data_IF_526757627643
#
_entry.id   IF_526757627643
#
_cell.length_a   1.000
_cell.length_b   1.000
_cell.length_c   1.000
_cell.angle_alpha   90.00
_cell.angle_beta   90.00
_cell.angle_gamma   90.00
#
_symmetry.space_group_name_H-M   'P 1'
#
loop_
_entity.id
_entity.type
_entity.pdbx_description
1 polymer ?
#
# COMPACT_ATOMS: atom_id res chain seq x y z
N UNK A 1 -9.30 35.41 -14.34
CA UNK A 1 -8.89 33.46 -14.06
C UNK A 1 -7.60 33.64 -13.43
N UNK A 2 -7.81 33.11 -11.37
CA UNK A 2 -6.37 33.49 -10.73
C UNK A 2 -5.61 31.96 -10.67
N UNK A 3 -4.70 32.35 -11.40
CA UNK A 3 -3.98 31.16 -11.69
C UNK A 3 -2.57 30.58 -10.77
N UNK A 4 -2.20 31.52 -9.56
CA UNK A 4 -1.71 31.48 -8.58
C UNK A 4 -1.98 30.98 -7.31
N UNK A 5 -3.37 30.69 -7.08
CA UNK A 5 -3.19 30.05 -6.10
C UNK A 5 -2.07 29.19 -5.52
N UNK A 6 -1.38 29.17 -4.38
CA UNK A 6 -0.70 27.66 -3.58
C UNK A 6 -1.05 27.79 -2.21
N UNK A 7 -1.13 26.75 -2.22
CA UNK A 7 -1.02 25.26 -2.62
C UNK A 7 -1.86 24.31 -3.43
N UNK A 8 -1.48 23.83 -4.35
CA UNK A 8 -2.10 23.31 -4.81
C UNK A 8 -2.12 21.87 -4.24
N UNK A 9 -3.90 21.31 -4.09
CA UNK A 9 -4.47 20.16 -3.67
C UNK A 9 -5.17 19.36 -5.19
N UNK A 10 -4.59 18.06 -5.15
CA UNK A 10 -5.27 17.31 -6.04
C UNK A 10 -6.16 15.94 -5.48
N UNK A 11 -7.49 15.90 -5.87
CA UNK A 11 -7.50 14.44 -5.90
C UNK A 11 -7.67 13.40 -7.07
N UNK A 12 -6.62 13.77 -7.93
CA UNK A 12 -6.47 13.26 -9.57
C UNK A 12 -5.68 11.83 -9.03
N UNK A 13 -4.40 12.37 -8.39
CA UNK A 13 -3.39 11.27 -7.76
C UNK A 13 -4.17 10.55 -6.06
N UNK A 14 -5.39 11.04 -5.58
CA UNK A 14 -5.42 10.58 -4.42
C UNK A 14 -7.01 9.50 -4.51
N UNK A 15 -7.22 9.91 -5.39
CA UNK A 15 -8.66 9.11 -5.97
C UNK A 15 -8.13 7.87 -6.60
N UNK A 16 -6.92 7.37 -7.01
CA UNK A 16 -6.54 6.27 -7.50
C UNK A 16 -6.19 5.28 -6.25
N UNK A 17 -5.45 5.77 -5.56
CA UNK A 17 -4.60 4.91 -4.10
C UNK A 17 -5.82 5.29 -3.32
N UNK A 18 -6.59 5.73 -2.75
CA UNK A 18 -8.02 6.07 -1.96
C UNK A 18 -9.02 6.64 -2.62
N UNK A 19 -9.96 5.83 -3.70
CA UNK A 19 -11.37 6.07 -3.97
C UNK A 19 -12.35 6.49 -3.06
N UNK A 20 -12.20 5.97 -2.02
CA UNK A 20 -13.46 6.17 -0.82
C UNK A 20 -13.58 6.85 -0.27
N UNK A 21 -14.69 7.28 0.51
CA UNK A 21 -14.92 7.90 1.57
C UNK A 21 -14.13 7.42 2.75
N UNK A 22 -13.66 8.06 3.81
CA UNK A 22 -12.72 7.83 4.85
C UNK A 22 -13.29 7.97 6.15
N UNK A 23 -13.12 7.22 6.80
CA UNK A 23 -13.66 7.85 8.35
C UNK A 23 -12.30 8.48 8.90
N UNK A 24 -12.85 9.36 9.95
CA UNK A 24 -12.01 10.58 11.05
C UNK A 24 -11.06 9.56 11.58
N UNK A 25 -11.76 8.33 12.32
CA UNK A 25 -10.52 7.65 13.06
C UNK A 25 -9.35 6.54 12.05
N UNK A 26 -10.34 6.29 11.04
CA UNK A 26 -9.51 5.67 9.78
C UNK A 26 -8.01 6.44 9.21
N UNK A 27 -8.65 7.59 9.28
CA UNK A 27 -7.37 9.14 8.42
C UNK A 27 -6.93 9.29 9.28
N UNK A 28 -6.81 9.28 10.84
CA UNK A 28 -5.92 9.71 11.69
C UNK A 28 -5.37 8.86 12.17
N UNK A 29 -5.29 7.16 11.82
CA UNK A 29 -4.32 6.33 11.91
C UNK A 29 -3.58 6.50 10.78
N UNK A 30 -4.12 6.29 9.81
CA UNK A 30 -3.13 6.42 8.13
C UNK A 30 -2.29 7.35 7.66
N UNK A 31 -2.61 8.92 7.95
CA UNK A 31 -1.86 9.63 7.54
C UNK A 31 -0.30 10.17 8.57
N UNK A 32 -0.29 9.59 9.47
CA UNK A 32 0.81 9.80 10.63
C UNK A 32 1.84 8.38 9.75
N UNK A 33 0.95 7.13 9.77
CA UNK A 33 1.64 6.33 9.11
C UNK A 33 2.30 6.46 7.67
N UNK A 34 1.62 6.51 6.94
CA UNK A 34 1.75 7.07 5.32
C UNK A 34 3.01 8.12 5.24
N UNK A 35 2.35 9.16 5.84
CA UNK A 35 3.59 10.56 5.45
C UNK A 35 4.43 10.50 5.74
N UNK A 36 4.42 10.18 7.22
CA UNK A 36 5.86 9.46 8.05
C UNK A 36 6.87 8.56 7.26
N UNK A 37 6.28 7.74 6.68
CA UNK A 37 6.89 6.64 5.69
C UNK A 37 7.79 7.36 4.85
N UNK A 38 6.46 8.15 4.36
CA UNK A 38 6.90 8.73 2.62
C UNK A 38 8.36 9.89 3.39
N UNK A 39 8.17 10.58 4.35
CA UNK A 39 9.18 11.46 4.96
C UNK A 39 10.44 10.76 5.10
N UNK A 40 10.44 9.65 6.10
CA UNK A 40 11.26 9.12 6.24
C UNK A 40 12.29 8.56 4.78
N UNK A 41 11.69 8.03 3.70
CA UNK A 41 12.17 7.84 2.26
C UNK A 41 12.75 9.02 2.04
N UNK A 42 11.93 9.99 2.21
CA UNK A 42 12.78 11.45 1.46
C UNK A 42 13.78 11.84 2.19
N UNK A 43 13.90 11.64 3.27
CA UNK A 43 14.93 12.14 4.27
C UNK A 43 16.09 11.08 3.69
N UNK A 44 16.31 9.94 3.79
CA UNK A 44 17.22 9.02 3.09
C UNK A 44 18.05 9.85 1.94
N UNK A 45 16.82 10.46 1.02
CA UNK A 45 17.99 11.14 0.06
C UNK A 45 18.50 12.41 0.31
N UNK A 46 17.38 13.23 1.10
CA UNK A 46 17.68 14.75 1.36
C UNK A 46 19.06 15.12 2.03
N UNK A 47 18.73 14.30 3.20
CA UNK A 47 19.85 14.38 4.26
C UNK A 47 18.86 15.65 5.24
N UNK A 48 19.90 16.40 5.33
CA UNK A 48 19.56 17.75 6.23
C UNK A 48 18.86 18.51 5.38
N UNK A 49 18.77 18.53 4.10
CA UNK A 49 18.11 19.40 3.53
C UNK A 49 16.46 19.31 3.92
N UNK A 50 16.18 18.06 4.08
CA UNK A 50 14.27 17.40 4.98
C UNK A 50 14.03 18.47 6.35
N UNK A 51 15.13 19.07 6.37
CA UNK A 51 14.78 19.55 7.82
C UNK A 51 13.18 20.76 8.09
N UNK A 52 13.58 21.49 6.83
CA UNK A 52 12.43 22.41 6.16
C UNK A 52 11.02 21.90 5.68
N UNK A 53 11.43 20.62 5.78
CA UNK A 53 10.03 19.91 5.21
C UNK A 53 8.81 19.51 6.08
N UNK A 54 7.54 19.89 6.22
CA UNK A 54 6.57 19.08 6.78
C UNK A 54 6.16 18.10 6.31
N UNK A 55 6.15 16.86 5.71
CA UNK A 55 5.81 15.91 5.47
C UNK A 55 4.23 15.66 6.04
N UNK A 56 4.16 15.82 6.82
CA UNK A 56 2.45 15.61 7.22
C UNK A 56 1.44 16.51 6.82
N UNK A 57 1.70 17.65 6.33
CA UNK A 57 1.13 18.43 4.85
C UNK A 57 1.24 17.82 3.29
N UNK A 58 1.62 16.80 3.34
CA UNK A 58 1.35 16.05 1.98
C UNK A 58 0.31 15.34 1.70
N UNK A 59 -0.88 15.53 2.58
CA UNK A 59 -2.34 15.11 2.36
C UNK A 59 -2.64 15.40 3.39
N UNK A 60 -4.14 15.93 2.94
CA UNK A 60 -5.22 16.42 4.21
C UNK A 60 -6.24 15.82 3.31
N UNK A 61 -7.19 15.52 4.42
CA UNK A 61 -8.82 15.05 4.53
C UNK A 61 -10.05 16.41 4.26
N UNK A 62 -10.65 16.20 3.16
CA UNK A 62 -11.28 17.01 3.20
C UNK A 62 -12.72 16.94 2.70
N UNK A 63 -14.32 16.69 3.25
CA UNK A 63 -15.25 15.99 3.25
C UNK A 63 -15.06 14.81 3.00
N UNK A 64 -14.73 13.99 4.09
CA UNK A 64 -14.10 12.97 4.18
C UNK A 64 -13.19 11.82 2.86
N UNK A 65 -12.63 13.01 2.06
CA UNK A 65 -12.08 12.56 0.85
C UNK A 65 -10.27 13.07 1.40
N UNK A 66 -9.17 11.93 0.68
CA UNK A 66 -8.18 12.55 0.68
C UNK A 66 -8.24 13.09 -0.37
N UNK A 67 -6.98 14.27 -0.04
CA UNK A 67 -6.37 15.20 -1.35
C UNK A 67 -4.77 14.96 -0.83
N UNK A 68 -3.62 15.38 -2.06
CA UNK A 68 -2.56 15.35 -1.55
C UNK A 68 -2.34 16.74 -2.31
N UNK A 69 -1.25 17.54 -1.63
CA UNK A 69 -0.76 18.61 -1.75
C UNK A 69 0.15 18.69 -2.76
N UNK A 70 -0.39 18.83 -4.05
CA UNK A 70 0.70 18.41 -5.57
C UNK A 70 1.89 19.43 -5.29
N UNK A 71 1.93 20.82 -4.92
CA UNK A 71 2.97 22.03 -4.75
C UNK A 71 4.45 21.07 -3.56
N UNK A 72 3.52 20.71 -2.51
CA UNK A 72 4.73 20.02 -1.40
C UNK A 72 5.40 19.22 -2.29
N UNK A 73 4.86 18.20 -2.67
CA UNK A 73 5.14 16.99 -3.60
C UNK A 73 6.03 17.20 -4.77
N UNK A 74 6.04 18.12 -5.51
CA UNK A 74 6.94 18.27 -6.62
C UNK A 74 8.12 19.26 -5.94
N UNK A 75 7.78 20.07 -5.27
CA UNK A 75 9.05 20.12 -4.37
C UNK A 75 9.92 19.61 -3.40
N UNK A 76 9.36 18.40 -2.99
CA UNK A 76 10.37 17.16 -2.45
C UNK A 76 11.09 16.89 -3.83
N UNK A 77 10.13 16.10 -4.72
CA UNK A 77 11.05 15.41 -5.81
C UNK A 77 11.91 16.39 -6.36
N UNK A 78 11.68 18.01 -7.00
CA UNK A 78 13.01 18.73 -7.19
C UNK A 78 13.68 18.48 -6.70
N UNK A 79 13.55 18.93 -5.08
CA UNK A 79 14.82 18.81 -4.21
C UNK A 79 15.44 17.51 -3.96
N UNK A 80 14.84 16.06 -4.38
CA UNK A 80 15.72 15.00 -4.77
C UNK A 80 16.45 14.96 -5.92
N UNK A 81 16.32 16.06 -7.08
CA UNK A 81 16.41 15.54 -8.03
C UNK A 81 15.93 14.70 -8.99
N UNK A 82 14.68 14.53 -8.71
CA UNK A 82 13.41 14.07 -9.16
C UNK A 82 12.66 14.97 -10.22
N UNK A 83 11.93 14.59 -11.48
CA UNK A 83 11.40 15.38 -11.69
C UNK A 83 9.39 15.73 -10.84
N UNK A 84 9.16 17.02 -11.34
CA UNK A 84 7.82 16.86 -10.79
C UNK A 84 6.66 15.84 -11.28
N UNK A 85 6.73 15.27 -11.91
CA UNK A 85 5.75 14.53 -12.64
C UNK A 85 5.99 12.95 -11.92
N UNK A 86 7.03 12.48 -11.15
CA UNK A 86 7.64 11.70 -10.78
C UNK A 86 6.69 10.82 -9.83
N UNK A 87 5.42 11.04 -9.37
CA UNK A 87 4.26 10.86 -8.57
C UNK A 87 3.08 9.93 -9.44
N UNK A 88 2.96 10.91 -10.49
CA UNK A 88 2.57 10.60 -11.80
C UNK A 88 3.04 9.27 -12.43
N UNK A 89 4.41 9.34 -12.73
CA UNK A 89 5.33 7.70 -13.39
C UNK A 89 4.65 7.14 -12.60
N UNK A 90 5.33 6.85 -10.92
CA UNK A 90 5.01 6.23 -10.07
C UNK A 90 3.85 5.42 -9.83
N UNK A 91 2.80 6.21 -10.07
CA UNK A 91 1.31 5.70 -9.69
C UNK A 91 0.79 5.12 -11.23
N UNK A 92 1.06 5.82 -12.20
CA UNK A 92 0.09 5.81 -13.59
C UNK A 92 1.43 5.23 -14.94
N UNK A 93 2.79 5.22 -14.74
CA UNK A 93 3.65 4.91 -15.52
C UNK A 93 4.06 6.12 -16.31
N UNK A 94 3.57 7.80 -16.23
CA UNK A 94 3.76 7.94 -17.28
C UNK A 94 5.20 9.06 -17.46
N UNK A 95 5.24 9.70 -18.26
CA UNK A 95 6.42 9.87 -19.23
C UNK A 95 7.30 11.12 -18.25
N UNK A 96 8.18 10.23 -17.61
CA UNK A 96 9.26 11.55 -17.00
C UNK A 96 10.17 12.44 -18.10
N UNK A 97 9.89 13.64 -17.67
CA UNK A 97 10.70 14.68 -18.26
C UNK A 97 12.55 14.63 -17.41
N UNK A 98 13.51 15.25 -18.10
CA UNK A 98 14.70 15.15 -17.73
C UNK A 98 14.75 15.79 -16.63
N UNK A 99 15.28 14.74 -15.45
CA UNK A 99 16.09 15.00 -14.50
C UNK A 99 16.89 16.75 -14.42
N UNK A 100 16.62 17.58 -13.66
CA UNK A 100 17.60 18.46 -13.62
C UNK A 100 18.98 17.74 -12.58
N UNK A 101 19.86 17.59 -13.39
CA UNK A 101 21.22 17.03 -13.14
C UNK A 101 21.71 17.98 -11.97
N UNK A 102 21.84 18.98 -11.61
CA UNK A 102 22.43 19.57 -10.74
C UNK A 102 21.87 19.13 -9.04
N UNK A 103 20.82 18.81 -9.09
CA UNK A 103 20.44 18.42 -7.62
C UNK A 103 20.10 16.92 -7.90
N UNK A 104 20.23 16.18 -8.74
CA UNK A 104 20.40 14.92 -9.08
C UNK A 104 21.92 14.43 -8.52
N UNK A 105 22.90 15.34 -9.22
CA UNK A 105 24.04 14.97 -8.72
C UNK A 105 24.84 15.19 -7.35
N UNK A 106 24.06 16.59 -6.53
CA UNK A 106 24.06 16.81 -5.37
C UNK A 106 23.32 15.68 -4.71
N UNK A 107 22.14 14.82 -4.70
CA UNK A 107 21.47 14.36 -3.85
C UNK A 107 21.93 12.39 -4.70
N UNK A 108 22.83 12.39 -5.14
CA UNK A 108 23.70 11.04 -5.69
C UNK A 108 23.98 10.36 -4.74
N UNK A 109 24.50 10.56 -3.54
CA UNK A 109 24.96 9.93 -2.02
C UNK A 109 23.83 8.81 -1.69
N UNK A 110 22.34 10.02 -1.48
CA UNK A 110 21.12 10.10 -0.90
C UNK A 110 20.25 9.04 -1.55
N UNK A 111 20.28 9.18 -3.19
CA UNK A 111 19.56 8.50 -4.13
C UNK A 111 20.50 6.67 -4.24
N UNK A 112 21.67 7.05 -4.14
CA UNK A 112 22.49 5.60 -4.12
C UNK A 112 22.24 4.81 -2.62
N UNK A 113 21.81 5.35 -1.66
CA UNK A 113 21.09 4.67 -0.04
C UNK A 113 19.63 4.19 -0.50
N UNK A 114 19.40 4.86 -0.76
CA UNK A 114 17.82 4.37 -1.11
C UNK A 114 17.47 3.53 -2.14
N UNK A 115 18.66 2.97 -2.95
CA UNK A 115 18.86 2.47 -4.08
C UNK A 115 19.24 1.09 -3.16
N UNK A 116 20.43 1.01 -2.50
CA UNK A 116 20.81 -0.35 -2.00
C UNK A 116 19.40 -0.62 -0.95
N UNK A 117 18.90 0.25 -0.47
CA UNK A 117 17.56 -0.36 0.58
C UNK A 117 16.54 -1.19 -0.66
N UNK A 118 16.40 -0.64 -1.71
CA UNK A 118 15.78 -0.91 -2.41
C UNK A 118 16.11 -2.84 -2.85
N UNK A 119 17.31 -2.57 -3.43
CA UNK A 119 17.86 -3.97 -4.10
C UNK A 119 17.93 -4.78 -2.65
N UNK A 120 18.22 -4.10 -1.38
CA UNK A 120 18.37 -5.34 -0.28
C UNK A 120 16.68 -5.48 0.72
N UNK A 121 15.29 -5.27 -0.22
CA UNK A 121 14.34 -5.11 0.36
C UNK A 121 13.76 -6.63 0.37
N UNK A 122 13.94 -7.26 -0.57
CA UNK A 122 13.29 -8.86 -0.25
C UNK A 122 13.89 -9.53 0.79
N UNK A 123 15.32 -9.40 0.73
CA UNK A 123 15.87 -9.46 2.51
C UNK A 123 15.91 -9.20 3.28
N UNK A 124 15.61 -7.82 3.55
CA UNK A 124 15.05 -7.44 4.65
C UNK A 124 13.77 -7.25 5.81
N UNK A 125 12.99 -7.49 4.14
CA UNK A 125 11.19 -8.12 4.67
C UNK A 125 11.76 -9.56 5.23
N UNK A 126 12.06 -10.44 4.61
CA UNK A 126 12.29 -11.96 5.21
C UNK A 126 12.60 -11.77 6.88
N UNK A 127 13.81 -10.75 7.00
CA UNK A 127 14.51 -10.77 7.90
C UNK A 127 13.43 -10.04 9.29
N UNK A 128 12.57 -9.12 8.68
CA UNK A 128 11.95 -8.87 9.94
C UNK A 128 10.39 -8.97 9.97
N UNK A 129 10.50 -9.75 8.79
CA UNK A 129 8.91 -10.79 8.77
C UNK A 129 9.15 -11.97 9.88
N UNK A 130 10.70 -12.76 9.75
CA UNK A 130 10.58 -13.41 11.03
C UNK A 130 11.05 -13.03 12.47
N UNK A 131 11.13 -12.05 12.42
CA UNK A 131 11.97 -11.32 13.91
C UNK A 131 10.81 -10.41 14.43
N UNK A 132 9.87 -9.88 13.72
CA UNK A 132 9.47 -8.84 14.39
C UNK A 132 7.81 -9.08 13.87
N UNK A 133 7.41 -9.41 12.68
CA UNK A 133 5.84 -9.68 12.68
C UNK A 133 5.27 -11.20 12.64
N UNK A 134 5.80 -12.23 12.27
CA UNK A 134 5.45 -13.40 13.22
C UNK A 134 5.60 -13.67 14.34
N UNK A 135 6.43 -12.84 15.29
CA UNK A 135 6.16 -13.26 16.63
C UNK A 135 5.38 -12.26 17.14
N UNK A 136 4.64 -10.86 16.39
CA UNK A 136 4.32 -9.88 16.70
C UNK A 136 2.70 -10.11 16.37
N UNK A 137 2.40 -10.71 15.66
CA UNK A 137 1.06 -11.63 14.94
C UNK A 137 0.66 -12.40 16.01
N UNK A 138 1.78 -13.54 16.22
CA UNK A 138 1.33 -14.76 17.33
C UNK A 138 1.21 -13.75 18.68
N UNK A 139 1.79 -12.96 19.10
CA UNK A 139 1.09 -12.57 20.58
C UNK A 139 -0.03 -11.79 20.42
N UNK A 140 -0.27 -11.00 19.20
CA UNK A 140 -1.55 -10.59 18.98
C UNK A 140 -3.23 -11.28 19.20
N UNK A 141 -2.36 -12.44 18.42
CA UNK A 141 -3.26 -13.74 18.07
C UNK A 141 -4.02 -14.63 19.47
N UNK A 142 -3.18 -14.80 20.26
CA UNK A 142 -2.94 -15.23 21.38
C UNK A 142 -3.51 -14.56 22.59
N UNK A 143 -3.32 -13.64 22.53
CA UNK A 143 -4.09 -12.71 24.06
C UNK A 143 -5.33 -12.04 23.83
N UNK A 144 -6.58 -12.72 24.94
CA UNK A 144 -7.66 -12.54 24.70
C UNK A 144 -7.95 -10.97 25.10
N UNK A 145 -8.88 -10.54 24.61
CA UNK A 145 -9.20 -8.95 24.44
C UNK A 145 -9.88 -8.74 26.05
N UNK A 146 -10.54 -9.35 26.69
CA UNK A 146 -11.35 -9.54 27.60
C UNK A 146 -10.45 -9.47 29.00
N UNK A 147 -9.35 -10.07 28.99
CA UNK A 147 -8.78 -10.05 30.38
C UNK A 147 -7.89 -9.01 30.35
N UNK A 148 -6.96 -7.95 29.44
CA UNK A 148 -6.35 -6.82 29.27
C UNK A 148 -6.61 -6.26 30.16
N UNK A 149 -5.82 -5.62 31.26
CA UNK A 149 -6.43 -4.03 31.85
C UNK A 149 -6.40 -2.65 30.73
N UNK A 150 -6.88 -1.63 31.03
CA UNK A 150 -6.92 -0.69 29.98
C UNK A 150 -5.21 0.23 29.62
N UNK A 151 -4.61 -0.28 30.72
CA UNK A 151 -2.86 -0.01 30.56
C UNK A 151 -2.45 -1.19 29.40
N UNK A 152 -2.47 -2.38 29.68
CA UNK A 152 -2.63 -2.77 28.73
C UNK A 152 -2.86 -3.21 27.31
N UNK A 153 -4.08 -2.67 27.16
CA UNK A 153 -4.93 -2.52 25.93
C UNK A 153 -3.81 -1.15 25.54
N UNK A 154 -3.69 -0.19 25.99
CA UNK A 154 -3.00 1.22 25.39
C UNK A 154 -1.54 0.71 25.04
N UNK A 155 -0.95 -0.61 25.13
CA UNK A 155 0.28 -0.77 25.07
C UNK A 155 0.24 -1.86 24.23
N UNK A 156 -0.53 -2.24 23.84
CA UNK A 156 -0.76 -3.38 22.85
C UNK A 156 -1.29 -2.05 21.41
N UNK A 157 -1.84 -1.51 21.56
CA UNK A 157 -2.52 -0.59 20.10
C UNK A 157 -1.16 0.10 19.76
N UNK A 158 0.08 0.23 20.78
CA UNK A 158 1.56 1.05 20.84
C UNK A 158 2.43 0.19 20.13
N UNK A 159 1.85 -1.32 20.49
CA UNK A 159 2.73 -2.08 19.47
C UNK A 159 2.09 -2.56 17.98
N UNK A 160 1.02 -2.19 17.95
CA UNK A 160 0.09 -2.17 16.65
C UNK A 160 0.58 -1.20 16.05
N UNK A 161 0.75 -0.50 16.37
CA UNK A 161 1.12 1.26 15.71
C UNK A 161 2.41 1.22 15.02
N UNK A 162 3.58 1.04 16.58
CA UNK A 162 4.68 0.53 15.90
C UNK A 162 5.10 -0.89 14.89
N UNK A 163 4.41 -1.88 14.51
CA UNK A 163 4.27 -2.50 13.57
C UNK A 163 3.91 -2.49 12.06
N UNK A 164 2.93 -1.59 12.47
CA UNK A 164 1.99 -0.75 11.05
C UNK A 164 3.02 0.14 10.41
N UNK A 165 3.91 0.68 11.44
CA UNK A 165 4.65 1.69 10.26
C UNK A 165 6.01 0.92 9.60
N UNK A 166 6.70 0.17 10.20
CA UNK A 166 6.99 -1.00 9.47
C UNK A 166 6.53 -1.47 8.40
N UNK A 167 5.24 -2.19 8.59
CA UNK A 167 4.39 -2.69 7.41
C UNK A 167 4.70 -1.47 6.21
N UNK A 168 3.91 -0.55 6.80
CA UNK A 168 3.54 0.57 5.45
C UNK A 168 4.71 0.73 5.05
N UNK A 169 5.74 0.63 5.48
CA UNK A 169 7.52 1.10 4.28
C UNK A 169 7.58 -0.23 3.33
N UNK A 170 7.34 -1.54 3.81
CA UNK A 170 6.94 -2.40 2.85
C UNK A 170 6.09 -2.72 1.71
N UNK A 171 4.17 -2.23 2.18
CA UNK A 171 3.61 -1.74 1.73
C UNK A 171 3.56 -0.80 0.81
N UNK A 172 4.66 0.52 0.91
CA UNK A 172 4.90 1.63 -0.34
C UNK A 172 6.23 0.94 -1.20
N UNK A 173 7.08 -0.10 -0.43
CA UNK A 173 8.33 0.00 -1.62
C UNK A 173 8.16 -1.33 -2.39
N UNK A 174 7.10 -2.22 -1.84
CA UNK A 174 6.76 -3.47 -2.86
C UNK A 174 6.11 -3.56 -3.82
N UNK A 175 5.07 -2.73 -4.03
CA UNK A 175 4.28 -2.52 -5.75
C UNK A 175 5.29 -1.26 -6.43
N UNK A 176 6.67 -0.16 -5.94
CA UNK A 176 6.84 0.83 -6.20
C UNK A 176 8.42 -0.39 -6.81
N UNK A 177 8.93 -1.20 -6.07
CA UNK A 177 9.94 -1.71 -6.45
C UNK A 177 9.68 -2.76 -7.43
N UNK A 178 8.31 -3.63 -7.66
CA UNK A 178 7.59 -4.28 -8.72
C UNK A 178 7.90 -3.52 -10.00
N UNK A 179 7.25 -2.19 -9.89
CA UNK A 179 6.72 -1.52 -10.91
C UNK A 179 8.37 -1.20 -11.32
N UNK A 180 9.63 -0.40 -11.11
CA UNK A 180 10.50 -0.46 -11.30
C UNK A 180 11.23 -1.79 -12.09
N UNK A 181 11.20 -2.98 -11.49
CA UNK A 181 12.02 -4.31 -11.98
C UNK A 181 11.32 -4.39 -13.69
N UNK A 182 9.79 -4.64 -13.23
CA UNK A 182 8.92 -4.78 -14.44
C UNK A 182 9.52 -3.82 -15.58
N UNK A 183 9.53 -2.84 -15.18
CA UNK A 183 10.26 -1.53 -16.49
C UNK A 183 11.69 -1.61 -16.61
N UNK A 184 12.50 -1.92 -15.82
CA UNK A 184 13.86 -2.07 -16.32
C UNK A 184 14.29 -2.99 -16.85
N UNK A 185 13.55 -4.61 -16.87
CA UNK A 185 13.31 -5.82 -17.69
C UNK A 185 12.59 -6.23 -18.40
N UNK A 186 11.80 -4.89 -19.01
CA UNK A 186 10.72 -5.06 -20.14
C UNK A 186 10.20 -6.21 -19.82
N UNK A 187 9.31 -6.45 -18.83
CA UNK A 187 8.34 -7.54 -18.38
C UNK A 187 7.10 -7.07 -18.99
N UNK A 188 6.50 -7.81 -19.80
CA UNK A 188 5.39 -7.44 -20.41
C UNK A 188 4.22 -8.25 -19.25
N UNK A 189 2.97 -7.19 -19.01
CA UNK A 189 2.06 -7.33 -17.73
C UNK A 189 1.54 -8.99 -17.80
N UNK A 190 1.33 -9.54 -19.26
CA UNK A 190 1.02 -10.69 -19.93
C UNK A 190 1.95 -12.27 -18.67
N UNK A 191 3.45 -11.63 -18.91
CA UNK A 191 4.27 -12.64 -18.09
C UNK A 191 4.26 -13.18 -17.10
N UNK A 192 3.85 -11.86 -16.10
CA UNK A 192 3.59 -11.59 -14.37
C UNK A 192 2.55 -12.98 -14.09
N UNK A 193 2.76 -13.86 -13.36
CA UNK A 193 2.38 -14.85 -12.62
C UNK A 193 1.45 -14.28 -11.77
N UNK A 194 0.40 -14.00 -12.47
CA UNK A 194 -1.07 -13.58 -11.66
C UNK A 194 -1.42 -14.17 -10.89
N UNK A 195 -0.87 -15.67 -10.73
CA UNK A 195 -2.15 -16.97 -9.68
C UNK A 195 -2.15 -16.47 -8.38
N UNK A 196 -1.04 -15.68 -7.79
CA UNK A 196 -1.12 -15.73 -6.62
C UNK A 196 -1.72 -13.75 -6.42
N UNK A 197 -2.53 -13.85 -7.02
CA UNK A 197 -3.07 -12.46 -6.59
C UNK A 197 -4.34 -12.70 -6.37
N UNK A 198 -4.76 -12.09 -5.34
CA UNK A 198 -6.19 -12.39 -4.41
C UNK A 198 -7.19 -12.41 -5.11
N UNK A 199 -7.51 -11.62 -6.41
CA UNK A 199 -8.88 -11.75 -7.00
C UNK A 199 -8.43 -12.93 -8.25
N UNK A 200 -7.50 -13.29 -8.68
CA UNK A 200 -7.50 -14.57 -9.23
C UNK A 200 -7.40 -15.63 -8.63
N UNK A 201 -7.49 -15.68 -7.21
CA UNK A 201 -7.49 -16.87 -6.28
C UNK A 201 -9.09 -16.64 -6.09
N UNK A 202 -9.06 -15.53 -5.73
CA UNK A 202 -10.92 -15.20 -5.42
C UNK A 202 -11.70 -16.40 -6.85
N UNK A 203 -11.17 -15.88 -8.08
CA UNK A 203 -11.81 -16.30 -9.61
C UNK A 203 -11.99 -17.65 -9.23
N UNK A 204 -10.78 -18.39 -9.21
CA UNK A 204 -10.20 -19.93 -8.95
C UNK A 204 -11.33 -20.75 -7.71
N UNK A 205 -11.08 -20.14 -6.46
CA UNK A 205 -11.88 -20.37 -5.67
C UNK A 205 -13.82 -20.23 -5.78
N UNK A 206 -14.09 -19.22 -6.55
CA UNK A 206 -15.25 -19.47 -7.11
C UNK A 206 -15.61 -20.24 -8.22
N UNK A 207 -14.56 -20.61 -9.36
CA UNK A 207 -14.80 -21.76 -9.90
C UNK A 207 -14.68 -22.99 -9.61
N UNK A 208 -13.97 -22.94 -8.63
CA UNK A 208 -13.84 -24.61 -7.73
C UNK A 208 -15.09 -25.09 -7.19
N UNK A 209 -15.57 -24.19 -6.63
CA UNK A 209 -17.28 -23.91 -5.59
C UNK A 209 -18.17 -23.96 -6.87
N UNK A 210 -18.53 -23.46 -8.00
CA UNK A 210 -19.33 -24.22 -9.40
C UNK A 210 -18.98 -25.06 -10.02
N UNK A 211 -17.80 -25.58 -9.61
CA UNK A 211 -17.64 -27.02 -10.22
C UNK A 211 -18.00 -28.29 -9.63
N UNK A 212 -17.68 -28.01 -7.93
CA UNK A 212 -18.29 -28.99 -7.36
C UNK A 212 -19.62 -28.57 -6.82
N UNK A 213 -20.65 -27.87 -6.87
CA UNK A 213 -22.00 -27.34 -6.91
C UNK A 213 -22.79 -28.20 -8.37
N UNK A 214 -21.77 -28.00 -9.84
CA UNK A 214 -22.59 -28.79 -10.65
C UNK A 214 -22.42 -30.33 -10.81
N UNK A 215 -21.36 -30.33 -10.21
CA UNK A 215 -21.11 -32.20 -9.64
C UNK A 215 -22.10 -32.83 -9.24
N UNK A 216 -22.71 -31.93 -7.83
CA UNK A 216 -23.62 -32.29 -7.16
C UNK A 216 -25.05 -32.42 -7.33
N UNK A 217 -25.21 -31.06 -8.24
CA UNK A 217 -26.81 -30.81 -8.84
C UNK A 217 -26.37 -30.71 -10.34
N UNK A 218 -26.65 -31.95 -10.70
CA UNK A 218 -26.84 -32.21 -12.39
C UNK A 218 -28.13 -31.11 -13.35
N UNK A 219 -28.91 -30.58 -12.83
CA UNK A 219 -29.89 -30.31 -13.14
C UNK A 219 -30.18 -28.85 -12.02
N UNK A 220 -28.94 -28.14 -12.27
CA UNK A 220 -28.10 -26.36 -11.11
C UNK A 220 -29.46 -25.55 -12.04
N UNK A 221 -30.18 -25.22 -10.97
CA UNK A 221 -31.15 -23.48 -10.83
C UNK A 221 -30.16 -22.41 -10.30
N UNK A 222 -29.84 -22.11 -11.27
CA UNK A 222 -29.19 -20.92 -11.32
C UNK A 222 -29.51 -19.67 -9.61
N UNK A 223 -30.38 -19.23 -10.00
CA UNK A 223 -31.72 -18.53 -8.47
C UNK A 223 -32.07 -19.73 -7.43
N UNK A 224 -31.74 -20.51 -7.34
CA UNK A 224 -31.76 -21.54 -6.52
C UNK A 224 -30.65 -22.94 -5.57
N UNK A 225 -29.67 -22.17 -6.41
CA UNK A 225 -27.97 -23.18 -6.33
C UNK A 225 -27.75 -23.09 -4.69
N UNK A 226 -28.03 -22.27 -4.06
CA UNK A 226 -27.75 -22.67 -2.57
C UNK A 226 -28.54 -22.86 -1.43
N UNK A 227 -29.78 -22.69 -2.11
CA UNK A 227 -31.46 -23.62 -1.59
C UNK A 227 -31.20 -25.27 -1.80
N UNK A 228 -30.68 -25.51 -3.11
CA UNK A 228 -30.27 -26.81 -3.70
C UNK A 228 -29.49 -27.49 -3.31
N UNK A 229 -28.28 -26.86 -2.49
CA UNK A 229 -26.91 -27.54 -2.14
C UNK A 229 -27.05 -27.55 -0.52
N UNK A 230 -28.16 -27.00 -0.06
CA UNK A 230 -28.56 -26.87 1.06
C UNK A 230 -29.20 -28.37 1.68
N UNK A 231 -29.90 -29.08 0.52
CA UNK A 231 -30.59 -30.18 0.05
C UNK A 231 -30.33 -31.33 0.69
N UNK A 232 -29.04 -31.18 0.47
CA UNK A 232 -27.63 -32.53 -0.22
C UNK A 232 -26.52 -32.46 1.62
N UNK A 233 -26.80 -33.61 1.96
CA UNK A 233 -25.27 -33.80 2.86
C UNK A 233 -24.20 -33.05 2.89
N UNK A 234 -23.72 -33.87 0.73
CA UNK A 234 -22.45 -32.72 0.66
C UNK A 234 -22.24 -31.23 -0.20
N UNK A 235 -23.72 -30.77 -0.21
CA UNK A 235 -23.76 -29.47 -0.19
C UNK A 235 -23.55 -28.65 0.88
N UNK A 236 -24.38 -29.05 2.03
CA UNK A 236 -24.06 -28.64 3.09
C UNK A 236 -22.30 -27.69 3.20
N UNK A 237 -21.57 -28.87 3.16
CA UNK A 237 -20.56 -28.59 2.83
C UNK A 237 -19.51 -27.39 2.21
N UNK A 238 -20.37 -27.47 1.32
CA UNK A 238 -20.17 -26.17 0.09
C UNK A 238 -20.70 -24.78 0.20
N UNK A 239 -21.95 -24.75 1.06
CA UNK A 239 -22.23 -23.67 1.63
C UNK A 239 -21.69 -23.08 2.75
N UNK A 240 -20.70 -23.77 3.71
CA UNK A 240 -19.99 -23.32 4.71
C UNK A 240 -18.58 -22.89 4.14
N UNK A 241 -18.09 -23.28 3.03
CA UNK A 241 -16.73 -22.84 2.83
C UNK A 241 -16.95 -21.54 2.25
#
# INVERSE_FOLDING_TARGET
PITTLVPIWTRKIAAEVIPGVIRPLTWSINLPLTCGVWGKLFTIVLGESASGLDFTKMATLHYSRAYFNASLLGEVFLAMGLPPESLEFLTRGGKISRPPLASTFKNLPGLLKLLQREIALEKQFKLDYSRLFLPGMTQLANESLGELSPSQLLNRVDQILDLLEKVTYYSILSPLSAAIRQKLFRVKDEEIDHSNAPEISSLHSLQRLAIAAKDLLPDLEPQRVFDQLAQTTSGQGIVEE
#
